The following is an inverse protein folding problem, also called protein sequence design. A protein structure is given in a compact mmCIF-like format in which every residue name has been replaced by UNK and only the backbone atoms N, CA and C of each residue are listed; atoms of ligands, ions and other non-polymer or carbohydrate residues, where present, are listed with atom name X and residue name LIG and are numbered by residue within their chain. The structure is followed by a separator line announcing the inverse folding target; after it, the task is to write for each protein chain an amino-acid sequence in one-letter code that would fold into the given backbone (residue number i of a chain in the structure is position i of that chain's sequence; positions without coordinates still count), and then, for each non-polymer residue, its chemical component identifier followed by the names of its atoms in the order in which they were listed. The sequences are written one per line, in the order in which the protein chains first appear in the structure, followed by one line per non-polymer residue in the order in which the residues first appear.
data_IF_530197987699
#
_entry.id   IF_530197987699
#
_cell.length_a   1.000
_cell.length_b   1.000
_cell.length_c   1.000
_cell.angle_alpha   90.00
_cell.angle_beta   90.00
_cell.angle_gamma   90.00
#
_symmetry.space_group_name_H-M   'P 1'
#
loop_
_entity.id
_entity.type
_entity.pdbx_description
1 polymer ?
#
# COMPACT_ATOMS: atom_id res chain seq x y z
N UNK A 1 19.30 -7.69 10.50
CA UNK A 1 18.97 -6.35 10.06
C UNK A 1 17.72 -6.00 10.37
N UNK A 2 17.98 -4.81 10.65
CA UNK A 2 16.07 -4.27 11.36
C UNK A 2 15.38 -4.01 9.82
N UNK A 3 14.30 -3.97 10.06
CA UNK A 3 13.47 -3.60 8.87
C UNK A 3 13.45 -2.10 8.71
N UNK A 4 13.91 -1.38 7.57
CA UNK A 4 13.45 0.19 7.57
C UNK A 4 12.75 0.32 7.34
N UNK A 5 11.27 -0.33 7.00
CA UNK A 5 9.67 -0.46 6.45
C UNK A 5 8.70 -0.05 7.85
N UNK A 6 7.86 0.41 7.49
CA UNK A 6 6.74 0.44 8.77
C UNK A 6 5.82 0.18 7.86
N UNK A 7 4.71 -0.58 8.38
CA UNK A 7 3.18 -1.40 8.29
C UNK A 7 2.40 -0.70 9.25
N UNK A 8 1.64 0.10 9.41
CA UNK A 8 0.06 0.05 10.39
C UNK A 8 -0.95 0.07 9.86
N UNK A 9 -1.91 -0.14 10.96
CA UNK A 9 -2.87 -0.78 10.42
C UNK A 9 -4.64 0.00 11.44
N UNK A 10 -5.21 0.34 11.29
CA UNK A 10 -6.07 0.89 11.83
C UNK A 10 -7.53 0.95 11.16
N UNK A 11 -8.42 -0.22 12.40
CA UNK A 11 -10.12 -0.26 11.96
C UNK A 11 -10.46 1.10 12.30
N UNK A 12 -11.59 1.34 11.64
CA UNK A 12 -12.32 2.48 12.36
C UNK A 12 -13.48 1.65 12.86
N UNK A 13 -14.00 1.56 14.60
CA UNK A 13 -14.82 0.89 15.08
C UNK A 13 -16.32 1.15 15.00
N UNK A 14 -16.46 2.13 14.34
CA UNK A 14 -17.94 2.49 14.33
C UNK A 14 -17.89 2.38 12.78
N UNK A 15 -17.48 1.89 11.81
CA UNK A 15 -17.55 1.56 9.81
C UNK A 15 -16.97 0.54 9.50
N UNK A 16 -16.95 -0.25 7.98
CA UNK A 16 -16.17 -1.34 8.23
C UNK A 16 -15.22 -0.79 7.27
N UNK A 17 -14.63 0.33 7.38
CA UNK A 17 -13.62 1.16 6.63
C UNK A 17 -12.51 0.83 8.00
N UNK A 18 -11.04 0.63 6.70
CA UNK A 18 -9.88 0.00 7.07
C UNK A 18 -8.80 0.80 7.09
N UNK A 19 -7.85 1.15 7.47
CA UNK A 19 -6.31 2.22 6.74
C UNK A 19 -5.27 1.43 6.87
N UNK A 20 -4.48 1.20 5.86
CA UNK A 20 -3.54 0.68 5.72
C UNK A 20 -2.38 1.54 5.42
N UNK A 21 -1.08 1.75 6.36
CA UNK A 21 -0.20 3.33 6.14
C UNK A 21 1.12 2.07 6.19
N UNK A 22 1.72 2.65 4.78
CA UNK A 22 2.98 2.02 4.91
C UNK A 22 4.14 3.59 4.73
N UNK A 23 5.07 3.46 4.94
CA UNK A 23 6.49 4.22 5.54
C UNK A 23 7.56 3.67 5.67
N UNK A 24 8.63 4.25 5.12
CA UNK A 24 10.05 3.59 4.81
C UNK A 24 10.44 3.27 3.22
N UNK A 25 11.61 1.91 3.66
CA UNK A 25 12.13 1.34 2.56
C UNK A 25 11.06 0.46 1.78
N UNK A 26 10.12 0.79 1.27
CA UNK A 26 9.05 -0.32 0.20
C UNK A 26 10.08 -0.84 -0.89
N UNK A 27 10.79 -0.93 -1.20
CA UNK A 27 11.48 -1.99 -2.20
C UNK A 27 11.39 -3.55 -2.15
N UNK A 28 12.18 -4.21 -2.77
CA UNK A 28 11.88 -5.83 -2.99
C UNK A 28 12.58 -6.55 -1.99
N UNK A 29 13.55 -6.12 -1.38
CA UNK A 29 14.15 -6.71 -0.08
C UNK A 29 13.61 -6.54 0.84
N UNK A 30 12.15 -5.64 1.00
CA UNK A 30 11.36 -5.86 2.02
C UNK A 30 9.76 -6.52 1.51
N UNK A 31 9.87 -6.06 0.25
CA UNK A 31 8.50 -6.68 -0.21
C UNK A 31 7.65 -8.09 0.36
N UNK A 32 8.25 -8.98 0.40
CA UNK A 32 8.14 -10.45 0.97
C UNK A 32 7.21 -10.27 2.07
N UNK A 33 7.95 -9.39 3.15
CA UNK A 33 7.89 -9.40 5.19
C UNK A 33 6.56 -8.38 4.68
N UNK A 34 6.21 -7.13 4.27
CA UNK A 34 5.45 -6.16 3.95
C UNK A 34 4.22 -6.99 3.38
N UNK A 35 4.56 -7.84 2.55
CA UNK A 35 3.23 -8.87 1.75
C UNK A 35 2.80 -9.71 3.23
N UNK A 36 3.23 -10.26 4.20
CA UNK A 36 3.27 -11.17 4.72
C UNK A 36 1.95 -10.55 6.31
N UNK A 37 2.73 -8.95 6.20
CA UNK A 37 1.97 -8.44 7.16
C UNK A 37 0.97 -8.16 6.62
N UNK A 38 1.06 -7.65 5.63
CA UNK A 38 -0.73 -6.94 4.74
C UNK A 38 -1.27 -8.57 4.68
N UNK A 39 -1.26 -9.50 4.43
CA UNK A 39 -2.30 -10.58 3.64
C UNK A 39 -3.03 -11.15 5.02
N UNK A 40 -2.03 -11.16 6.30
CA UNK A 40 -2.85 -11.30 7.52
C UNK A 40 -3.95 -10.62 8.03
N UNK A 41 -4.31 -9.19 7.48
CA UNK A 41 -5.26 -8.40 7.77
C UNK A 41 -6.03 -7.55 6.81
N UNK A 42 -6.44 -8.45 5.76
CA UNK A 42 -7.20 -8.18 4.73
C UNK A 42 -8.56 -8.79 4.67
N UNK A 43 -9.19 -9.10 5.74
CA UNK A 43 -10.82 -10.10 5.18
C UNK A 43 -11.34 -9.83 5.97
N UNK A 44 -11.61 -8.69 6.64
CA UNK A 44 -13.23 -7.87 7.18
C UNK A 44 -13.35 -6.75 6.72
N UNK A 45 -13.25 -6.07 5.77
CA UNK A 45 -13.62 -4.82 5.49
C UNK A 45 -14.30 -4.32 4.11
N UNK A 46 -15.23 -3.73 3.82
CA UNK A 46 -15.55 -3.14 2.75
C UNK A 46 -15.31 -1.60 2.02
N UNK A 47 -14.87 -1.01 2.92
CA UNK A 47 -13.57 0.21 2.25
C UNK A 47 -12.12 -0.27 3.06
N UNK A 48 -10.79 -0.33 1.98
CA UNK A 48 -9.67 0.02 2.52
C UNK A 48 -9.38 1.62 1.88
N UNK A 49 -8.47 2.27 3.03
CA UNK A 49 -7.45 3.34 2.55
C UNK A 49 -6.16 3.05 2.58
N UNK A 50 -5.62 3.04 1.67
CA UNK A 50 -3.71 2.82 2.06
C UNK A 50 -3.16 3.98 1.92
N UNK A 51 -2.38 4.60 2.82
CA UNK A 51 -1.93 6.08 2.61
C UNK A 51 -0.42 5.21 2.81
N UNK A 52 0.47 6.09 1.42
CA UNK A 52 2.00 6.10 0.97
C UNK A 52 2.92 7.29 1.57
N UNK A 53 3.24 6.91 2.49
CA UNK A 53 4.27 8.73 3.37
C UNK A 53 5.48 8.23 3.70
N UNK A 54 6.49 9.03 3.86
CA UNK A 54 7.58 9.21 4.23
C UNK A 54 8.21 7.92 3.49
N UNK A 55 8.81 7.82 2.37
CA UNK A 55 8.98 6.53 1.72
C UNK A 55 10.52 7.19 1.38
N UNK A 56 11.55 6.10 1.88
CA UNK A 56 13.07 6.22 1.58
C UNK A 56 13.02 5.49 0.28
N UNK A 57 12.78 4.81 -0.63
CA UNK A 57 12.45 3.67 -1.58
C UNK A 57 11.23 3.24 -2.25
N UNK A 58 10.99 3.13 -3.09
CA UNK A 58 9.38 2.64 -3.83
C UNK A 58 10.33 1.76 -5.44
N UNK A 59 9.84 0.18 -5.62
CA UNK A 59 10.16 0.44 -6.51
C UNK A 59 9.25 -0.69 -7.11
N UNK A 60 9.04 -1.36 -8.24
CA UNK A 60 7.86 -1.90 -9.50
C UNK A 60 7.22 -2.96 -8.73
N UNK A 61 7.90 -3.34 -7.59
CA UNK A 61 7.37 -4.59 -6.50
C UNK A 61 6.71 -4.35 -5.43
N UNK A 62 6.84 -2.82 -5.04
CA UNK A 62 5.61 -2.41 -4.05
C UNK A 62 4.47 -1.96 -5.18
N UNK A 63 4.40 -1.67 -6.13
CA UNK A 63 3.42 -1.12 -7.28
C UNK A 63 2.60 -2.39 -7.97
N UNK A 64 3.43 -3.31 -7.64
CA UNK A 64 2.36 -4.92 -7.72
C UNK A 64 2.08 -5.55 -6.57
N UNK A 65 2.53 -5.36 -5.28
CA UNK A 65 1.66 -5.33 -4.13
C UNK A 65 0.42 -4.66 -4.11
N UNK A 66 0.89 -3.69 -4.48
CA UNK A 66 -0.96 -2.63 -4.33
C UNK A 66 -2.04 -3.39 -5.11
N UNK A 67 -1.63 -3.50 -6.50
CA UNK A 67 -2.47 -4.04 -7.36
C UNK A 67 -2.97 -5.41 -6.83
N UNK A 68 -2.27 -6.39 -6.67
CA UNK A 68 -2.62 -7.44 -5.52
C UNK A 68 -3.62 -7.21 -4.42
N UNK A 69 -3.64 -6.10 -3.70
CA UNK A 69 -4.10 -5.87 -2.64
C UNK A 69 -5.33 -5.50 -2.94
N UNK A 70 -5.57 -4.68 -4.09
CA UNK A 70 -6.63 -4.04 -4.79
C UNK A 70 -7.66 -5.13 -5.69
N UNK A 71 -6.67 -6.48 -6.21
CA UNK A 71 -7.38 -7.61 -6.99
C UNK A 71 -7.63 -8.18 -5.84
N UNK A 72 -7.54 -8.33 -4.72
CA UNK A 72 -7.89 -8.95 -3.21
C UNK A 72 -9.64 -8.54 -3.00
N UNK A 73 -9.10 -6.83 -3.22
CA UNK A 73 -10.18 -6.71 -2.56
C UNK A 73 -10.93 -6.96 -3.59
N UNK A 74 -12.37 -7.66 -3.76
CA UNK A 74 -13.25 -8.02 -5.07
C UNK A 74 -14.35 -7.68 -4.77
N UNK A 75 -14.88 -7.17 -3.64
CA UNK A 75 -16.28 -6.49 -3.26
C UNK A 75 -16.16 -4.83 -2.46
N UNK A 76 -15.04 -4.72 -2.08
CA UNK A 76 -15.04 -3.22 -1.37
C UNK A 76 -14.27 -2.34 -2.40
N UNK A 77 -14.13 -1.12 -1.79
CA UNK A 77 -13.44 0.24 -2.43
C UNK A 77 -12.05 0.48 -1.65
N UNK A 78 -11.32 0.15 -2.79
CA UNK A 78 -9.73 0.34 -2.20
C UNK A 78 -9.37 1.87 -2.79
N UNK A 79 -9.22 2.69 -2.38
CA UNK A 79 -8.17 4.18 -1.78
C UNK A 79 -6.78 4.00 -1.93
N UNK A 80 -6.44 4.91 -2.62
CA UNK A 80 -4.88 5.01 -2.61
C UNK A 80 -4.58 7.27 -1.95
N UNK A 81 -3.77 7.27 -1.44
CA UNK A 81 -3.40 8.52 -1.07
C UNK A 81 -1.63 8.21 -0.37
N UNK A 82 -1.08 9.11 -1.76
CA UNK A 82 0.47 8.95 -1.69
C UNK A 82 1.30 10.50 -1.42
N UNK A 83 1.61 10.24 -0.59
CA UNK A 83 2.49 11.54 0.09
C UNK A 83 3.88 11.06 0.15
N UNK A 84 4.31 11.23 -1.23
CA UNK A 84 5.79 10.83 -1.86
C UNK A 84 6.10 12.00 -2.43
N UNK A 85 7.77 11.70 -2.39
CA UNK A 85 8.45 12.82 -3.02
C UNK A 85 8.31 12.77 -4.42
N UNK A 86 8.34 13.49 -5.41
CA UNK A 86 9.04 14.08 -7.03
C UNK A 86 9.37 12.52 -7.23
N UNK A 87 10.55 12.72 -7.04
CA UNK A 87 11.59 11.31 -7.99
C UNK A 87 10.65 10.57 -7.75
N UNK A 88 9.13 10.01 -7.19
CA UNK A 88 8.71 8.60 -6.93
C UNK A 88 8.20 9.13 -7.89
N UNK A 89 6.89 9.50 -8.01
CA UNK A 89 5.81 10.38 -9.25
C UNK A 89 6.04 9.71 -10.65
N UNK A 90 7.64 9.52 -10.90
CA UNK A 90 7.98 9.60 -12.76
C UNK A 90 7.59 7.62 -12.43
N UNK A 91 7.98 7.26 -11.23
CA UNK A 91 7.45 5.42 -11.02
C UNK A 91 5.98 5.20 -11.13
N UNK A 92 4.79 6.06 -10.69
CA UNK A 92 3.94 5.69 -10.59
C UNK A 92 3.18 6.05 -11.99
N UNK A 93 3.69 6.92 -12.30
CA UNK A 93 2.91 8.07 -13.72
C UNK A 93 3.31 6.76 -14.83
N UNK A 94 4.75 5.99 -15.32
CA UNK A 94 5.06 5.65 -15.85
C UNK A 94 4.92 4.10 -15.87
N UNK A 95 4.46 3.50 -14.81
CA UNK A 95 3.59 2.43 -14.28
C UNK A 95 2.39 2.55 -14.90
N UNK A 96 1.87 3.06 -14.95
CA UNK A 96 0.05 2.88 -14.89
C UNK A 96 -0.63 2.95 -14.36
N UNK A 97 -0.09 2.94 -12.76
CA UNK A 97 -1.01 2.81 -11.80
C UNK A 97 -1.82 4.10 -11.68
N UNK A 98 -1.54 4.92 -12.21
CA UNK A 98 -2.50 6.18 -11.77
C UNK A 98 -3.67 5.80 -12.79
N UNK A 99 -3.38 4.95 -13.70
CA UNK A 99 -4.97 4.70 -14.79
C UNK A 99 -5.77 3.13 -13.61
N UNK A 100 -4.87 2.77 -12.33
CA UNK A 100 -5.83 1.32 -12.38
C UNK A 100 -6.54 2.25 -10.92
N UNK A 101 -5.17 3.19 -10.03
CA UNK A 101 -5.77 3.64 -8.70
C UNK A 101 -6.86 5.08 -9.06
N UNK A 102 -7.38 5.34 -10.10
CA UNK A 102 -7.80 6.65 -10.39
C UNK A 102 -9.25 6.10 -10.79
#
# INVERSE_FOLDING_TARGET
MAANYSVSYRKNRNSKKAQLSFEGNLAINNIEQIRKDVLTRLYEFEELEISVSNVSGIDLSFIQLLLAIQKTFKKGKVSFDFNIKDEYNTLLDKSGLNKVMN
#
